data_IF_149962697589
#
_entry.id   IF_149962697589
#
_cell.length_a   1.000
_cell.length_b   1.000
_cell.length_c   1.000
_cell.angle_alpha   90.00
_cell.angle_beta   90.00
_cell.angle_gamma   90.00
#
_symmetry.space_group_name_H-M   'P 1'
#
loop_
_entity.id
_entity.type
_entity.pdbx_description
1 polymer ?
#
# COMPACT_ATOMS: atom_id res chain seq x y z
N UNK A 1 2.61 -19.82 -10.28
CA UNK A 1 1.87 -18.57 -9.22
C UNK A 1 2.89 -18.15 -8.11
N UNK A 2 3.28 -16.84 -9.01
CA UNK A 2 4.50 -16.06 -7.56
C UNK A 2 4.19 -15.72 -6.85
N UNK A 3 4.26 -16.51 -5.57
CA UNK A 3 4.18 -15.93 -4.45
C UNK A 3 5.20 -14.80 -4.11
N UNK A 4 4.13 -13.45 -4.06
CA UNK A 4 4.66 -12.39 -4.01
C UNK A 4 5.03 -12.14 -1.91
N UNK A 5 6.01 -12.45 -1.91
CA UNK A 5 6.60 -12.57 -0.62
C UNK A 5 6.49 -11.11 0.03
N UNK A 6 5.47 -10.98 1.68
CA UNK A 6 6.03 -9.33 1.64
C UNK A 6 6.35 -9.76 2.89
N UNK A 7 6.59 -8.72 3.81
CA UNK A 7 7.24 -8.47 4.71
C UNK A 7 7.18 -7.36 5.59
N UNK A 8 7.13 -7.22 7.01
CA UNK A 8 7.08 -5.76 7.71
C UNK A 8 7.47 -5.88 9.21
N UNK A 9 7.76 -4.50 9.20
CA UNK A 9 8.36 -4.96 10.90
C UNK A 9 6.99 -4.89 12.15
N UNK A 10 7.12 -5.90 13.11
CA UNK A 10 5.63 -6.12 13.57
C UNK A 10 5.59 -5.01 14.65
N UNK A 11 6.33 -4.21 15.22
CA UNK A 11 5.66 -3.13 16.21
C UNK A 11 4.96 -1.47 15.36
N UNK A 12 5.68 -1.81 13.75
CA UNK A 12 4.98 -0.80 13.02
C UNK A 12 3.58 -1.56 12.32
N UNK A 13 3.43 -2.71 12.42
CA UNK A 13 2.18 -3.47 11.86
C UNK A 13 1.06 -2.93 13.42
N UNK A 14 1.53 -3.32 14.18
CA UNK A 14 0.65 -3.01 15.59
C UNK A 14 0.30 -1.34 15.79
N UNK A 15 1.55 -0.62 15.47
CA UNK A 15 1.37 1.17 15.47
C UNK A 15 0.34 1.24 14.17
N UNK A 16 0.41 1.28 12.94
CA UNK A 16 -0.76 1.11 12.04
C UNK A 16 -1.92 0.53 12.18
N UNK A 17 -1.89 -0.67 12.72
CA UNK A 17 -3.14 -1.22 13.21
C UNK A 17 -3.78 -0.29 14.20
N UNK A 18 -3.18 0.36 15.05
CA UNK A 18 -4.03 1.45 16.48
C UNK A 18 -3.95 2.72 15.96
N UNK A 19 -3.45 2.88 14.67
CA UNK A 19 -3.64 4.65 14.17
C UNK A 19 -4.86 4.85 12.90
N UNK A 20 -4.38 3.51 12.34
CA UNK A 20 -5.55 3.50 11.21
C UNK A 20 -6.29 2.63 11.02
N UNK A 21 -6.47 1.46 11.84
CA UNK A 21 -7.67 0.28 11.69
C UNK A 21 -7.56 -0.25 10.28
N UNK A 22 -6.17 -0.32 10.35
CA UNK A 22 -5.83 -0.96 9.21
C UNK A 22 -4.93 -2.20 9.12
N UNK A 23 -4.77 -3.63 9.42
CA UNK A 23 -3.57 -4.23 9.37
C UNK A 23 -2.88 -4.49 8.10
N UNK A 24 -1.71 -4.61 8.17
CA UNK A 24 -0.76 -5.33 7.07
C UNK A 24 -1.19 -6.81 5.85
N UNK A 25 -1.99 -7.18 6.84
CA UNK A 25 -2.85 -8.60 6.07
C UNK A 25 -3.68 -8.26 5.29
N UNK A 26 -4.80 -7.14 5.69
CA UNK A 26 -5.37 -6.23 4.88
C UNK A 26 -4.85 -5.22 3.73
N UNK A 27 -4.12 -4.92 3.88
CA UNK A 27 -3.30 -3.66 3.26
C UNK A 27 -2.41 -4.84 2.34
N UNK A 28 -1.52 -5.78 2.10
CA UNK A 28 -1.35 -6.53 1.05
C UNK A 28 -2.64 -7.23 -0.18
N UNK A 29 -3.63 -6.99 0.75
CA UNK A 29 -4.44 -7.83 -0.65
C UNK A 29 -4.58 -6.44 -1.43
N UNK A 30 -4.33 -5.35 -1.34
CA UNK A 30 -4.36 -4.10 -2.47
C UNK A 30 -3.90 -4.81 -3.58
N UNK A 31 -2.46 -5.73 -3.25
CA UNK A 31 -1.61 -6.06 -4.62
C UNK A 31 -2.31 -7.15 -5.15
N UNK A 32 -3.98 -7.50 -5.01
CA UNK A 32 -4.57 -8.72 -6.02
C UNK A 32 -5.51 -7.69 -6.31
N UNK A 33 -5.63 -6.62 -6.16
CA UNK A 33 -6.51 -5.47 -6.96
C UNK A 33 -6.17 -5.06 -8.64
N UNK A 34 -6.89 -5.24 -9.57
CA UNK A 34 -6.25 -5.22 -10.55
C UNK A 34 -6.26 -4.13 -11.51
N UNK A 35 -6.70 -3.23 -10.75
CA UNK A 35 -7.34 -1.79 -10.79
C UNK A 35 -6.08 -0.90 -9.81
N UNK A 36 -5.30 -1.51 -9.12
CA UNK A 36 -4.76 -1.09 -8.34
C UNK A 36 -3.18 -0.04 -8.99
N UNK A 37 -3.34 1.40 -8.54
CA UNK A 37 -2.33 2.20 -9.15
C UNK A 37 -1.26 2.34 -8.28
N UNK A 38 0.01 2.26 -8.94
CA UNK A 38 1.21 2.25 -8.43
C UNK A 38 2.01 3.34 -8.59
N UNK A 39 2.36 4.34 -7.84
CA UNK A 39 3.00 5.88 -8.12
C UNK A 39 4.39 5.56 -7.45
N UNK A 40 5.60 5.97 -7.88
CA UNK A 40 6.43 6.75 -6.90
C UNK A 40 6.46 7.32 -5.77
N UNK A 41 7.31 7.55 -5.03
CA UNK A 41 7.22 8.29 -4.02
C UNK A 41 8.22 9.46 -3.83
N UNK A 42 8.05 10.60 -4.40
CA UNK A 42 9.09 11.73 -5.37
C UNK A 42 9.59 12.22 -3.37
N UNK A 43 8.64 11.89 -2.71
CA UNK A 43 9.56 12.79 -0.98
C UNK A 43 10.05 11.53 -0.93
N UNK A 44 10.32 10.77 -0.53
CA UNK A 44 11.35 9.85 0.06
C UNK A 44 12.29 8.91 -1.08
N UNK A 45 12.02 8.91 -2.42
CA UNK A 45 12.94 8.24 -3.14
C UNK A 45 14.06 8.60 -2.97
N UNK A 46 14.79 9.66 -2.69
CA UNK A 46 16.49 10.10 -2.72
C UNK A 46 17.05 9.11 -2.10
N UNK A 47 16.66 8.22 -0.82
CA UNK A 47 17.84 7.17 0.07
C UNK A 47 16.83 5.90 0.06
N UNK A 48 15.65 5.71 -0.65
CA UNK A 48 14.77 3.90 -0.56
C UNK A 48 14.05 4.46 -1.40
N UNK A 49 13.91 3.51 -2.63
CA UNK A 49 13.01 3.70 -3.77
C UNK A 49 11.72 3.36 -2.88
N UNK A 50 10.31 4.58 -2.68
CA UNK A 50 9.13 4.01 -2.23
C UNK A 50 8.57 3.89 -3.33
N UNK A 51 7.00 3.38 -2.73
CA UNK A 51 6.18 3.44 -3.75
C UNK A 51 4.88 3.92 -3.16
N UNK A 52 3.16 4.09 -3.97
CA UNK A 52 2.39 4.68 -3.15
C UNK A 52 1.49 3.54 -3.91
N UNK A 53 0.84 2.81 -3.23
CA UNK A 53 -0.29 1.68 -3.90
C UNK A 53 -1.33 2.10 -3.38
N UNK A 54 -2.46 2.02 -4.57
CA UNK A 54 -4.00 2.91 -4.29
C UNK A 54 -4.82 1.63 -4.76
N UNK A 55 -5.30 0.72 -4.39
CA UNK A 55 -5.88 -0.07 -4.79
C UNK A 55 -7.35 -0.45 -3.85
N UNK A 56 -8.43 -1.29 -3.93
CA UNK A 56 -9.03 -1.78 -2.85
C UNK A 56 -8.61 -3.41 -2.29
N UNK A 57 -9.20 -3.08 -0.40
CA UNK A 57 -8.77 -4.41 -0.51
C UNK A 57 -9.84 -5.34 -0.11
N UNK A 58 -9.39 -6.46 0.11
CA UNK A 58 -10.30 -7.93 0.79
C UNK A 58 -10.99 -7.50 1.54
N UNK A 59 -11.57 -6.50 1.92
CA UNK A 59 -12.27 -5.81 2.58
C UNK A 59 -13.19 -4.57 2.22
N UNK A 60 -13.49 -4.37 0.82
CA UNK A 60 -13.82 -3.56 0.09
C UNK A 60 -13.55 -2.11 0.97
N UNK A 61 -12.43 -1.47 1.07
CA UNK A 61 -12.34 -0.55 1.52
C UNK A 61 -10.95 -0.49 0.74
N UNK A 62 -10.60 1.40 -0.11
CA UNK A 62 -10.08 1.96 -0.45
C UNK A 62 -8.94 2.18 0.04
N UNK A 63 -7.32 1.76 0.17
CA UNK A 63 -6.49 2.07 0.76
C UNK A 63 -5.21 2.86 -0.09
N UNK A 64 -4.15 3.58 0.32
CA UNK A 64 -2.65 3.91 -0.03
C UNK A 64 -2.10 3.14 0.80
N UNK A 65 -0.94 2.36 0.20
CA UNK A 65 -0.18 1.20 0.81
C UNK A 65 1.32 2.20 0.62
N UNK A 66 1.97 2.42 1.17
CA UNK A 66 3.28 2.88 1.47
C UNK A 66 4.48 1.06 1.29
N UNK A 67 5.15 0.80 0.24
CA UNK A 67 5.77 0.17 0.63
C UNK A 67 7.54 0.27 -0.42
N UNK A 68 8.26 -0.81 -0.07
CA UNK A 68 9.25 -0.84 -0.63
C UNK A 68 9.56 -1.92 -1.48
N UNK A 69 10.22 -2.03 -2.75
CA UNK A 69 10.61 -3.74 -3.05
C UNK A 69 12.01 -3.87 -2.54
N UNK A 70 12.23 -4.71 -2.37
CA UNK A 70 13.83 -5.04 -2.09
C UNK A 70 14.20 -6.17 -2.42
N UNK A 71 15.27 -6.88 -2.78
CA UNK A 71 15.58 -8.97 -3.24
C UNK A 71 13.78 -9.16 -3.35
N UNK A 72 13.06 -9.10 -4.07
CA UNK A 72 12.06 -9.56 -4.96
C UNK A 72 11.07 -9.98 -3.84
N UNK A 73 11.00 -8.86 -2.84
CA UNK A 73 9.95 -9.15 -1.75
C UNK A 73 9.18 -7.86 -1.76
N UNK A 74 7.96 -7.16 -1.10
CA UNK A 74 7.24 -6.04 -0.90
C UNK A 74 7.46 -6.05 0.67
N UNK A 75 7.91 -5.04 0.85
CA UNK A 75 7.96 -4.72 2.63
C UNK A 75 7.34 -3.56 2.60
N UNK A 76 6.09 -4.14 3.37
CA UNK A 76 5.32 -2.90 3.66
C UNK A 76 5.35 -1.79 4.78
N UNK A 77 4.87 -0.51 4.58
CA UNK A 77 5.57 0.77 5.64
C UNK A 77 4.70 1.07 6.35
N UNK A 78 3.18 1.30 5.90
CA UNK A 78 2.50 1.72 5.94
C UNK A 78 1.11 2.04 5.25
N UNK A 79 0.03 1.54 6.19
CA UNK A 79 -1.44 1.40 5.09
C UNK A 79 -2.19 2.49 5.46
N UNK A 80 -2.91 3.60 5.24
CA UNK A 80 -4.23 3.82 5.44
C UNK A 80 -5.39 4.04 4.58
N UNK A 81 -6.71 4.82 4.78
CA UNK A 81 -7.51 5.00 4.25
C UNK A 81 -7.20 6.39 3.23
N UNK A 82 -7.66 6.10 1.94
CA UNK A 82 -7.52 7.04 0.47
C UNK A 82 -8.04 8.34 1.43
N UNK A 83 -7.28 9.80 1.15
CA UNK A 83 -7.88 10.85 1.18
C UNK A 83 -9.19 11.13 0.21
N UNK A 84 -9.90 12.22 0.20
CA UNK A 84 -10.72 12.87 -0.69
C UNK A 84 -9.57 12.67 -2.02
N UNK A 85 -8.36 13.33 -1.82
CA UNK A 85 -7.75 14.19 -2.93
C UNK A 85 -7.37 12.65 -4.14
N UNK A 86 -6.77 11.84 -3.29
CA UNK A 86 -6.14 10.73 -3.95
C UNK A 86 -7.33 9.50 -4.14
N UNK A 87 -8.30 9.44 -4.04
CA UNK A 87 -9.90 8.94 -4.28
C UNK A 87 -10.10 9.54 -5.94
N UNK A 88 -9.73 10.94 -6.03
CA UNK A 88 -9.84 11.00 -7.09
C UNK A 88 -9.18 10.75 -8.52
N UNK A 89 -7.62 10.86 -7.77
CA UNK A 89 -6.78 10.78 -8.75
C UNK A 89 -6.93 8.72 -8.77
N UNK A 90 -7.14 8.23 -8.22
CA UNK A 90 -7.85 6.80 -8.30
C UNK A 90 -8.12 6.31 -9.25
N UNK A 91 -9.76 7.07 -8.74
CA UNK A 91 -11.24 7.25 -10.06
C UNK A 91 -10.67 7.60 -11.21
N UNK A 92 -10.03 8.91 -11.70
CA UNK A 92 -9.23 9.04 -13.30
C UNK A 92 -8.29 8.16 -13.59
N UNK A 93 -7.05 7.32 -13.35
CA UNK A 93 -7.05 6.95 -13.56
C UNK A 93 -6.99 5.53 -13.96
N UNK A 94 -8.80 5.30 -13.55
CA UNK A 94 -9.19 4.10 -14.02
C UNK A 94 -10.49 4.49 -15.01
N UNK A 95 -10.65 5.66 -15.63
CA UNK A 95 -11.50 5.83 -16.58
C UNK A 95 -10.90 5.55 -18.05
#
# INVERSE_FOLDING_TARGET
>A
MMTTNFEWDKDKAKINLRKHDISFNEAKTVFEDTYSLTLDDPTHSILEDRFLTIGYSSQNRLLLVVHTERQGKIRIISARRVTKHERKIYEQSNE
#
